data_IF_229985118243
#
_entry.id   IF_229985118243
#
_cell.length_a   1.000
_cell.length_b   1.000
_cell.length_c   1.000
_cell.angle_alpha   90.00
_cell.angle_beta   90.00
_cell.angle_gamma   90.00
#
_symmetry.space_group_name_H-M   'P 1'
#
loop_
_entity.id
_entity.type
_entity.pdbx_description
1 polymer ?
#
# COMPACT_ATOMS: atom_id res chain seq x y z
N UNK A 1 18.95 22.40 -24.47
CA UNK A 1 18.43 21.01 -24.32
C UNK A 1 17.18 21.21 -23.23
N UNK A 2 15.84 21.18 -23.76
CA UNK A 2 15.14 21.49 -22.41
C UNK A 2 14.92 20.33 -22.07
N UNK A 3 15.10 20.42 -19.92
CA UNK A 3 15.06 19.44 -19.54
C UNK A 3 13.56 19.47 -18.48
N UNK A 4 12.78 19.05 -20.02
CA UNK A 4 11.45 19.37 -19.32
C UNK A 4 10.63 18.44 -19.13
N UNK A 5 11.46 16.95 -18.39
CA UNK A 5 10.88 16.12 -17.92
C UNK A 5 9.81 15.80 -17.17
N UNK A 6 8.25 15.49 -17.30
CA UNK A 6 7.12 15.49 -16.81
C UNK A 6 7.84 14.46 -15.58
N UNK A 7 7.72 15.30 -14.12
CA UNK A 7 7.86 14.26 -12.88
C UNK A 7 7.14 13.55 -12.87
N UNK A 8 7.23 11.76 -12.82
CA UNK A 8 6.59 10.34 -12.52
C UNK A 8 5.94 11.10 -11.54
N UNK A 9 4.23 11.21 -12.09
CA UNK A 9 3.13 11.34 -11.13
C UNK A 9 3.21 9.61 -10.32
N UNK A 10 3.79 9.73 -9.49
CA UNK A 10 3.54 8.53 -8.24
C UNK A 10 2.38 7.94 -8.10
N UNK A 11 1.58 7.09 -8.13
CA UNK A 11 -0.03 6.71 -7.25
C UNK A 11 0.72 6.70 -6.34
N UNK A 12 -0.36 7.28 -5.45
CA UNK A 12 -0.42 7.61 -3.94
C UNK A 12 -0.69 6.13 -3.23
N UNK A 13 -0.27 5.30 -2.21
CA UNK A 13 -0.66 4.31 -1.75
C UNK A 13 -0.53 4.37 -0.20
N UNK A 14 -1.80 3.77 0.54
CA UNK A 14 -1.96 3.55 1.77
C UNK A 14 -1.70 2.19 2.36
N UNK A 15 -1.67 2.19 3.85
CA UNK A 15 -1.78 0.94 3.89
C UNK A 15 -2.57 0.49 5.21
N UNK A 16 -3.63 -0.17 5.30
CA UNK A 16 -4.13 -0.51 6.57
C UNK A 16 -3.92 -1.71 7.32
N UNK A 17 -3.71 -2.28 8.41
CA UNK A 17 -3.36 -3.13 9.14
C UNK A 17 -4.48 -3.77 10.37
N UNK A 18 -4.73 -4.77 9.74
CA UNK A 18 -6.33 -5.11 10.65
C UNK A 18 -5.57 -6.22 11.55
N UNK A 19 -6.17 -6.06 12.74
CA UNK A 19 -5.97 -7.70 13.55
C UNK A 19 -7.49 -8.60 13.90
N UNK A 20 -7.79 -9.77 12.83
CA UNK A 20 -8.29 -10.48 13.40
C UNK A 20 -8.82 -10.93 14.98
N UNK A 21 -9.80 -11.22 15.48
CA UNK A 21 -10.03 -11.81 16.73
C UNK A 21 -9.42 -12.91 17.21
N UNK A 22 -8.49 -13.73 16.41
CA UNK A 22 -7.91 -14.85 16.18
C UNK A 22 -6.81 -15.02 16.57
N UNK A 23 -5.71 -13.35 16.24
CA UNK A 23 -4.85 -13.62 16.25
C UNK A 23 -3.91 -13.36 14.99
N UNK A 24 -4.44 -13.27 13.64
CA UNK A 24 -3.89 -12.94 12.93
C UNK A 24 -3.61 -11.49 12.38
N UNK A 25 -2.51 -11.01 12.31
CA UNK A 25 -2.37 -9.57 11.69
C UNK A 25 -2.24 -9.18 10.45
N UNK A 26 -2.73 -8.70 9.57
CA UNK A 26 -2.55 -7.98 7.93
C UNK A 26 -2.52 -7.57 8.13
N UNK A 27 -1.53 -6.75 6.61
CA UNK A 27 -1.49 -5.42 6.95
C UNK A 27 -1.33 -5.62 5.14
N UNK A 28 -2.50 -4.62 4.41
CA UNK A 28 -2.59 -4.40 3.06
C UNK A 28 -2.14 -3.17 2.33
N UNK A 29 -1.44 -3.65 1.13
CA UNK A 29 -1.32 -1.56 0.72
C UNK A 29 -2.46 -1.62 -0.50
N UNK A 30 -2.69 -0.27 -0.36
CA UNK A 30 -3.91 -0.17 -1.49
C UNK A 30 -3.70 1.83 -2.46
N UNK A 31 -3.97 1.31 -3.63
CA UNK A 31 -4.04 2.77 -3.97
C UNK A 31 -5.15 3.77 -3.46
N UNK A 32 -4.29 5.46 -3.46
CA UNK A 32 -5.54 5.58 -2.50
C UNK A 32 -7.08 6.57 -3.32
N UNK A 33 -6.39 6.78 -4.62
CA UNK A 33 -7.26 7.17 -5.40
C UNK A 33 -7.70 6.33 -7.02
N UNK A 34 -7.82 4.93 -5.93
CA UNK A 34 -8.82 3.91 -6.71
C UNK A 34 -10.00 3.77 -6.94
N UNK A 35 -10.98 4.01 -8.52
CA UNK A 35 -12.25 3.61 -8.51
C UNK A 35 -12.68 2.65 -8.21
N UNK A 36 -13.65 2.20 -8.04
CA UNK A 36 -14.55 1.19 -7.39
C UNK A 36 -13.95 -0.36 -8.61
N UNK A 37 -13.87 -0.17 -9.72
CA UNK A 37 -13.91 -1.05 -10.65
C UNK A 37 -12.06 -1.74 -10.54
N UNK A 38 -10.94 -0.96 -10.37
CA UNK A 38 -9.54 -0.18 -9.74
C UNK A 38 -9.41 -1.24 -8.19
N UNK A 39 -10.05 -1.06 -7.76
CA UNK A 39 -9.46 -1.47 -6.37
C UNK A 39 -10.05 -3.02 -5.94
N UNK A 40 -10.59 -4.04 -6.71
CA UNK A 40 -10.49 -5.44 -6.66
C UNK A 40 -8.92 -5.54 -7.19
N UNK A 41 -8.30 -5.27 -8.09
CA UNK A 41 -7.04 -6.00 -8.53
C UNK A 41 -5.80 -5.22 -7.99
N UNK A 42 -5.62 -4.38 -7.32
CA UNK A 42 -4.93 -3.49 -6.89
C UNK A 42 -4.58 -3.47 -5.40
N UNK A 43 -4.72 -4.52 -4.99
CA UNK A 43 -4.48 -4.92 -2.87
C UNK A 43 -3.31 -6.15 -3.07
N UNK A 44 -2.37 -5.81 -2.50
CA UNK A 44 -1.14 -6.54 -1.81
C UNK A 44 -1.61 -6.69 -0.34
N UNK A 45 -1.75 -7.94 -0.26
CA UNK A 45 -2.22 -8.25 1.66
C UNK A 45 -1.21 -9.24 2.35
N UNK A 46 -0.07 -8.56 3.21
CA UNK A 46 0.30 -9.72 3.64
C UNK A 46 0.42 -10.15 5.04
N UNK A 47 0.26 -10.77 5.40
CA UNK A 47 -0.01 -12.03 6.89
C UNK A 47 1.20 -11.94 7.79
N UNK A 48 0.65 -11.56 8.97
CA UNK A 48 1.77 -11.48 10.52
C UNK A 48 3.30 -12.43 10.14
N UNK A 49 4.27 -11.23 10.38
CA UNK A 49 5.71 -11.75 9.86
C UNK A 49 6.25 -11.33 8.59
N UNK A 50 5.02 -11.24 7.58
CA UNK A 50 5.74 -10.92 6.01
C UNK A 50 6.09 -9.46 5.59
N UNK A 51 5.37 -8.54 6.59
CA UNK A 51 5.78 -7.18 6.91
C UNK A 51 6.27 -6.46 7.66
N UNK A 52 7.05 -5.64 7.76
CA UNK A 52 7.83 -4.58 8.70
C UNK A 52 7.53 -2.91 8.24
N UNK A 53 7.24 -2.65 9.50
CA UNK A 53 6.94 -0.90 9.70
C UNK A 53 8.27 -0.37 9.32
N UNK A 54 8.09 0.48 8.13
CA UNK A 54 8.72 1.26 7.80
C UNK A 54 9.50 2.30 8.80
N UNK A 55 8.38 2.93 9.41
CA UNK A 55 8.06 3.91 10.37
C UNK A 55 9.35 3.58 11.54
N UNK A 56 9.20 2.20 11.87
CA UNK A 56 9.92 1.38 13.22
C UNK A 56 11.16 1.12 12.71
N UNK A 57 11.46 1.08 11.47
CA UNK A 57 13.04 0.90 11.06
C UNK A 57 13.95 1.72 10.94
N UNK A 58 13.42 3.26 11.29
CA UNK A 58 14.20 4.74 11.47
C UNK A 58 15.14 4.94 12.24
#
# INVERSE_FOLDING_TARGET
MDTDSPTPRYEAYEAAVVSDHGGSTECTIFPRDADDDRRTTAWITAREEAYCSAASMR
#
